data_IF_807364074581
#
_entry.id   IF_807364074581
#
_cell.length_a   1.000
_cell.length_b   1.000
_cell.length_c   1.000
_cell.angle_alpha   90.00
_cell.angle_beta   90.00
_cell.angle_gamma   90.00
#
_symmetry.space_group_name_H-M   'P 1'
#
loop_
_entity.id
_entity.type
_entity.pdbx_description
1 polymer ?
#
# COMPACT_ATOMS: atom_id res chain seq x y z
N UNK A 1 -26.56 16.72 -14.45
CA UNK A 1 -24.66 16.46 -14.98
C UNK A 1 -24.05 17.10 -13.88
N UNK A 2 -23.20 15.86 -13.56
CA UNK A 2 -22.20 16.44 -12.34
C UNK A 2 -20.88 17.44 -13.48
N UNK A 3 -20.32 18.48 -12.79
CA UNK A 3 -19.20 18.92 -13.97
C UNK A 3 -18.07 17.77 -13.97
N UNK A 4 -17.36 17.48 -14.91
CA UNK A 4 -16.47 16.96 -15.32
C UNK A 4 -15.27 16.99 -13.89
N UNK A 5 -14.89 15.80 -13.72
CA UNK A 5 -13.84 16.11 -12.53
C UNK A 5 -12.61 16.85 -13.11
N UNK A 6 -12.23 17.52 -12.18
CA UNK A 6 -11.02 18.45 -12.13
C UNK A 6 -9.65 17.67 -12.70
N UNK A 7 -9.26 18.43 -13.37
CA UNK A 7 -7.66 17.94 -14.47
C UNK A 7 -6.66 17.67 -13.05
N UNK A 8 -6.18 16.79 -13.27
CA UNK A 8 -5.02 16.45 -12.07
C UNK A 8 -3.95 17.57 -11.67
N UNK A 9 -3.75 18.23 -12.86
CA UNK A 9 -2.80 19.17 -12.58
C UNK A 9 -3.25 20.55 -11.35
N UNK A 10 -5.03 20.47 -11.46
CA UNK A 10 -5.51 21.25 -10.62
C UNK A 10 -5.59 21.36 -9.50
N UNK A 11 -5.88 19.59 -9.38
CA UNK A 11 -5.64 19.02 -7.95
C UNK A 11 -4.15 19.07 -7.31
N UNK A 12 -3.20 19.28 -8.22
CA UNK A 12 -1.44 19.34 -7.47
C UNK A 12 -1.35 20.94 -7.18
N UNK A 13 -2.21 21.10 -7.63
CA UNK A 13 -2.13 22.87 -7.42
C UNK A 13 -2.07 23.22 -6.01
N UNK A 14 -1.62 24.15 -4.73
CA UNK A 14 -1.42 24.73 -3.64
C UNK A 14 -2.84 25.39 -3.14
N UNK A 15 -3.86 24.56 -2.93
CA UNK A 15 -5.30 25.06 -2.71
C UNK A 15 -5.75 24.58 -1.11
N UNK A 16 -6.71 25.13 -0.54
CA UNK A 16 -7.52 24.65 0.52
C UNK A 16 -8.14 23.29 0.53
N UNK A 17 -7.46 22.00 1.09
CA UNK A 17 -7.84 20.92 0.54
C UNK A 17 -7.41 19.46 1.68
N UNK A 18 -8.48 19.34 1.87
CA UNK A 18 -8.70 17.71 2.60
C UNK A 18 -8.86 16.54 1.71
N UNK A 19 -7.90 15.50 1.61
CA UNK A 19 -8.42 14.52 1.21
C UNK A 19 -9.29 13.63 1.15
N UNK A 20 -10.46 13.84 2.39
CA UNK A 20 -11.13 13.08 2.43
C UNK A 20 -12.93 13.63 1.78
N UNK A 21 -12.10 14.85 1.29
CA UNK A 21 -13.59 15.30 0.57
C UNK A 21 -13.41 14.63 -0.73
N UNK A 22 -12.33 14.34 -1.87
CA UNK A 22 -12.31 13.79 -2.95
C UNK A 22 -12.89 12.19 -2.60
N UNK A 23 -12.48 11.66 -1.84
CA UNK A 23 -12.30 9.74 -1.50
C UNK A 23 -13.96 9.55 -0.50
N UNK A 24 -14.63 10.55 0.05
CA UNK A 24 -15.60 10.05 1.36
C UNK A 24 -16.82 11.20 0.83
N UNK A 25 -16.36 12.41 0.76
CA UNK A 25 -17.80 13.48 0.80
C UNK A 25 -18.13 13.24 -0.85
N UNK A 26 -17.14 13.68 -1.90
CA UNK A 26 -17.87 13.74 -3.09
C UNK A 26 -18.37 12.64 -3.45
N UNK A 27 -18.36 11.42 -3.32
CA UNK A 27 -19.24 9.78 -2.94
C UNK A 27 -20.69 10.19 -3.32
N UNK A 28 -20.91 10.79 -1.88
CA UNK A 28 -22.05 10.78 -1.08
C UNK A 28 -22.86 12.19 -1.82
N UNK A 29 -21.66 13.02 -2.74
CA UNK A 29 -22.39 14.27 -2.82
C UNK A 29 -23.13 13.55 -4.75
N UNK A 30 -22.60 13.00 -4.98
CA UNK A 30 -23.19 12.52 -6.37
C UNK A 30 -23.80 11.20 -6.53
N UNK A 31 -24.88 11.03 -5.09
CA UNK A 31 -25.56 10.41 -4.75
C UNK A 31 -25.54 8.87 -4.78
N UNK A 32 -24.22 8.47 -4.34
CA UNK A 32 -23.69 6.55 -3.84
C UNK A 32 -23.78 6.56 -2.89
N UNK A 33 -24.88 7.66 -1.78
CA UNK A 33 -24.80 7.35 -0.28
C UNK A 33 -25.06 6.21 0.27
N UNK A 34 -26.21 5.52 -0.43
CA UNK A 34 -26.54 4.03 -0.51
C UNK A 34 -25.82 2.81 -0.28
N UNK A 35 -24.85 2.76 -1.49
CA UNK A 35 -23.53 2.36 -1.98
C UNK A 35 -22.61 1.99 -1.22
N UNK A 36 -22.66 0.71 -1.10
CA UNK A 36 -21.53 -0.23 -0.36
C UNK A 36 -20.21 0.04 -0.66
N UNK A 37 -19.29 1.04 0.18
CA UNK A 37 -18.21 1.19 -0.08
C UNK A 37 -16.94 0.24 0.03
N UNK A 38 -17.20 -0.60 1.67
CA UNK A 38 -16.27 -1.78 2.24
C UNK A 38 -17.29 -2.66 2.69
N UNK A 39 -16.85 -3.98 2.17
CA UNK A 39 -17.77 -5.55 3.34
C UNK A 39 -16.39 -6.13 3.67
N UNK A 40 -16.99 -6.44 4.92
CA UNK A 40 -15.29 -7.20 5.32
C UNK A 40 -16.09 -8.92 5.72
N UNK A 41 -16.06 -10.06 6.58
CA UNK A 41 -16.24 -11.11 6.98
C UNK A 41 -17.76 -11.05 7.74
N UNK A 42 -17.96 -9.60 8.72
CA UNK A 42 -18.74 -9.23 9.43
C UNK A 42 -20.15 -8.76 8.73
N UNK A 43 -19.86 -7.24 8.01
CA UNK A 43 -20.61 -6.75 8.21
C UNK A 43 -20.12 -5.63 6.33
N UNK A 44 -21.02 -4.45 6.24
CA UNK A 44 -20.71 -3.18 4.84
C UNK A 44 -20.97 -2.39 5.42
N UNK A 45 -20.13 -1.85 4.77
CA UNK A 45 -20.30 -0.01 5.06
C UNK A 45 -20.64 0.63 3.88
N UNK A 46 -22.04 1.08 3.97
CA UNK A 46 -21.76 2.49 2.94
C UNK A 46 -21.60 2.97 2.64
N UNK A 47 -20.68 4.50 1.72
CA UNK A 47 -20.63 5.57 1.27
C UNK A 47 -21.23 6.50 2.29
N UNK A 48 -22.17 6.73 2.47
CA UNK A 48 -22.98 7.31 3.45
C UNK A 48 -22.57 6.75 5.22
N UNK A 49 -23.12 5.61 5.42
CA UNK A 49 -22.11 5.55 6.72
C UNK A 49 -20.58 5.68 7.37
N UNK A 50 -20.30 5.30 6.07
CA UNK A 50 -18.50 5.84 6.06
C UNK A 50 -18.33 7.46 6.31
N UNK A 51 -19.01 8.37 5.50
CA UNK A 51 -19.01 9.67 5.85
C UNK A 51 -19.72 9.92 7.53
N UNK A 52 -20.69 9.30 7.72
CA UNK A 52 -21.46 10.10 8.87
C UNK A 52 -20.28 9.74 10.32
N UNK A 53 -19.16 8.09 9.88
CA UNK A 53 -18.92 7.35 10.91
C UNK A 53 -17.75 7.97 10.79
N UNK A 54 -17.17 8.58 9.47
CA UNK A 54 -15.39 9.78 9.78
C UNK A 54 -15.97 11.29 10.66
N UNK A 55 -17.36 11.47 10.55
CA UNK A 55 -16.99 12.61 11.15
C UNK A 55 -17.21 12.74 12.87
N UNK A 56 -18.23 11.23 13.18
CA UNK A 56 -18.09 10.81 14.11
C UNK A 56 -16.54 10.56 14.87
N UNK A 57 -16.12 9.76 14.41
CA UNK A 57 -14.58 9.46 14.49
C UNK A 57 -13.54 10.66 15.01
N UNK A 58 -13.55 11.26 13.33
CA UNK A 58 -12.99 12.91 14.46
C UNK A 58 -13.32 13.99 15.27
N UNK A 59 -14.54 14.09 15.69
CA UNK A 59 -15.44 14.25 16.72
C UNK A 59 -14.56 13.94 17.79
N UNK A 60 -14.79 12.54 18.15
CA UNK A 60 -14.22 11.53 19.07
C UNK A 60 -12.86 11.66 19.42
N UNK A 61 -11.82 12.12 18.55
CA UNK A 61 -10.38 12.27 18.59
C UNK A 61 -9.90 13.49 18.79
N UNK A 62 -10.79 14.24 18.69
CA UNK A 62 -10.99 16.06 19.25
C UNK A 62 -11.54 15.62 20.79
N UNK A 63 -12.14 14.82 21.37
CA UNK A 63 -12.88 14.95 22.64
C UNK A 63 -11.64 14.01 23.77
N UNK A 64 -10.82 13.46 23.17
CA UNK A 64 -9.60 12.47 23.51
C UNK A 64 -8.43 14.02 23.58
N UNK A 65 -8.88 14.78 23.01
CA UNK A 65 -7.72 15.60 23.15
C UNK A 65 -6.76 16.23 22.02
N UNK A 66 -6.69 14.85 21.20
CA UNK A 66 -6.11 14.51 20.27
C UNK A 66 -6.53 15.82 18.76
N UNK A 67 -5.31 16.84 18.00
CA UNK A 67 -5.19 17.84 17.75
C UNK A 67 -4.49 18.02 16.11
N UNK A 68 -5.49 18.95 15.33
CA UNK A 68 -4.18 18.48 13.58
C UNK A 68 -2.53 18.61 13.81
N UNK A 69 -2.41 18.24 13.20
CA UNK A 69 -0.64 17.51 12.96
C UNK A 69 -0.42 16.38 13.96
N UNK A 70 -1.29 15.83 15.12
CA UNK A 70 -0.93 14.83 15.86
C UNK A 70 -0.90 13.54 14.70
N UNK A 71 0.22 12.22 15.33
CA UNK A 71 -0.03 11.25 14.92
C UNK A 71 -1.17 10.54 15.39
N UNK A 72 -1.86 9.48 14.86
CA UNK A 72 -2.70 8.66 15.31
C UNK A 72 -2.09 7.47 13.81
N UNK A 73 -1.67 6.06 15.06
CA UNK A 73 -1.34 4.94 14.63
C UNK A 73 -2.55 3.92 14.57
N UNK A 74 -2.45 3.29 13.55
CA UNK A 74 -3.45 2.47 13.01
C UNK A 74 -2.73 0.84 13.23
N UNK A 75 -2.98 0.20 13.78
CA UNK A 75 -2.51 -0.89 14.66
C UNK A 75 -3.85 -2.23 14.21
N UNK A 76 -4.59 -1.82 13.11
CA UNK A 76 -6.00 -2.96 12.86
C UNK A 76 -5.41 -3.82 12.32
N UNK A 77 -6.98 -5.07 12.27
CA UNK A 77 -6.95 -5.78 10.85
C UNK A 77 -7.94 -4.93 9.53
N UNK A 78 -7.96 -5.42 8.62
CA UNK A 78 -8.89 -5.37 7.72
C UNK A 78 -10.05 -5.23 7.52
N UNK A 79 -10.75 -4.69 8.51
CA UNK A 79 -12.38 -4.05 8.61
C UNK A 79 -13.10 -2.69 8.11
N UNK A 80 -14.00 -2.97 8.18
CA UNK A 80 -14.90 -1.79 7.85
C UNK A 80 -14.59 -0.42 8.80
N UNK A 81 -13.52 -0.66 10.22
CA UNK A 81 -13.61 0.37 10.47
C UNK A 81 -11.80 0.95 10.35
N UNK A 82 -11.13 0.06 9.56
CA UNK A 82 -10.17 0.89 9.27
C UNK A 82 -10.26 1.79 8.21
N UNK A 83 -10.77 2.04 7.45
CA UNK A 83 -11.37 2.99 6.70
C UNK A 83 -12.22 4.34 7.54
N UNK A 84 -12.59 3.74 8.48
CA UNK A 84 -13.14 5.06 9.25
C UNK A 84 -12.49 5.66 9.89
N UNK A 85 -11.43 4.71 10.34
CA UNK A 85 -10.40 5.62 11.52
C UNK A 85 -9.47 6.59 10.88
N UNK A 86 -8.94 5.99 9.73
CA UNK A 86 -8.26 6.30 8.26
C UNK A 86 -8.72 7.75 8.41
N UNK A 87 -10.11 7.81 7.56
CA UNK A 87 -10.92 9.36 6.72
C UNK A 87 -10.95 9.87 7.65
N UNK A 88 -11.40 9.66 9.30
CA UNK A 88 -11.46 10.11 10.27
C UNK A 88 -10.37 11.31 10.75
N UNK A 89 -9.36 10.66 10.92
CA UNK A 89 -8.34 11.57 10.98
C UNK A 89 -7.76 12.18 10.15
N UNK A 90 -7.65 11.63 8.81
CA UNK A 90 -7.30 12.80 7.73
C UNK A 90 -8.40 14.30 7.76
N UNK A 91 -9.87 13.98 8.13
CA UNK A 91 -10.58 14.94 8.02
C UNK A 91 -10.69 15.84 9.75
N UNK A 92 -10.20 15.19 10.63
CA UNK A 92 -9.82 15.99 11.36
C UNK A 92 -8.28 16.68 11.37
N UNK A 93 -7.58 16.61 10.25
CA UNK A 93 -6.11 17.31 10.54
C UNK A 93 -5.01 16.40 11.09
N UNK A 94 -5.47 15.35 11.72
CA UNK A 94 -5.08 14.14 12.67
C UNK A 94 -3.84 13.43 11.55
N UNK A 95 -2.82 13.03 11.40
CA UNK A 95 -2.16 12.06 10.51
C UNK A 95 -1.80 10.88 10.60
N UNK A 96 -2.40 9.77 10.27
CA UNK A 96 -2.63 8.55 10.64
C UNK A 96 -1.52 7.93 10.01
N UNK A 97 -1.43 6.68 10.39
CA UNK A 97 0.25 6.15 10.35
C UNK A 97 -0.58 4.22 10.60
N UNK A 98 -0.80 4.43 9.25
CA UNK A 98 -0.97 3.03 9.41
C UNK A 98 0.30 1.75 9.38
N UNK A 99 0.03 0.43 10.11
CA UNK A 99 1.64 -0.25 10.38
C UNK A 99 0.73 -1.78 10.75
N UNK A 100 1.58 -2.23 10.05
CA UNK A 100 1.86 -3.53 10.02
C UNK A 100 1.28 -4.67 11.54
N UNK A 101 0.29 -5.61 11.35
CA UNK A 101 -0.05 -5.92 12.65
C UNK A 101 0.78 -6.91 12.88
N UNK A 102 1.66 -7.68 12.45
CA UNK A 102 2.78 -8.66 12.71
C UNK A 102 3.72 -7.90 13.24
N UNK A 103 4.16 -7.02 13.64
CA UNK A 103 5.53 -6.23 14.53
C UNK A 103 5.43 -7.33 15.75
N UNK A 104 6.66 -7.19 16.59
CA UNK A 104 6.89 -7.11 17.76
C UNK A 104 6.76 -6.22 18.60
N UNK A 105 6.50 -6.60 19.89
CA UNK A 105 5.93 -5.33 20.99
C UNK A 105 6.88 -4.12 20.95
N UNK A 106 8.63 -4.45 20.60
CA UNK A 106 9.52 -3.26 20.49
C UNK A 106 9.23 -2.26 19.44
N UNK A 107 9.38 -2.85 17.95
CA UNK A 107 8.83 -2.14 16.62
C UNK A 107 7.60 -1.65 17.38
N UNK A 108 6.59 -1.74 17.64
CA UNK A 108 5.30 -0.98 18.05
C UNK A 108 6.10 0.06 18.71
N UNK A 109 6.77 -0.01 20.29
CA UNK A 109 7.60 1.25 20.70
C UNK A 109 7.93 1.60 20.19
N UNK A 110 8.92 1.24 19.34
CA UNK A 110 9.72 1.99 18.76
C UNK A 110 9.00 3.21 17.76
N UNK A 111 7.86 2.83 16.38
CA UNK A 111 6.98 3.37 15.53
C UNK A 111 6.04 4.09 16.62
N UNK A 112 5.75 4.11 17.89
CA UNK A 112 4.68 5.10 18.56
C UNK A 112 5.63 5.99 19.05
N UNK A 113 7.11 5.95 19.67
CA UNK A 113 7.85 6.78 20.56
C UNK A 113 8.47 7.70 19.22
N UNK A 114 9.19 7.08 18.06
CA UNK A 114 9.37 7.73 16.70
C UNK A 114 8.68 9.00 16.13
N UNK A 115 7.59 8.24 16.00
CA UNK A 115 6.06 8.58 15.63
C UNK A 115 5.68 10.06 16.16
N UNK A 116 6.15 9.74 17.55
CA UNK A 116 5.31 10.44 18.52
C UNK A 116 3.69 10.27 18.39
N UNK A 117 2.97 9.10 18.16
CA UNK A 117 1.90 8.96 18.79
C UNK A 117 1.14 9.84 19.23
N UNK A 118 -0.26 10.53 19.38
CA UNK A 118 -0.60 11.04 20.25
C UNK A 118 -1.75 9.89 20.48
N UNK A 119 -2.39 8.71 19.60
CA UNK A 119 -3.13 8.06 20.29
C UNK A 119 -2.95 7.22 18.89
N UNK A 120 -3.69 5.62 19.44
CA UNK A 120 -3.47 4.47 18.71
C UNK A 120 -4.91 3.99 18.23
N UNK A 121 -5.09 3.76 17.07
CA UNK A 121 -6.35 2.87 17.04
C UNK A 121 -5.68 1.11 16.85
N UNK A 122 -6.02 0.33 17.97
CA UNK A 122 -5.53 -1.21 17.74
C UNK A 122 -6.51 -2.34 17.79
N UNK A 123 -6.62 -3.13 17.08
CA UNK A 123 -7.49 -4.29 17.13
C UNK A 123 -7.37 -4.79 18.87
N UNK A 124 -8.04 -5.52 19.30
CA UNK A 124 -8.23 -6.11 20.76
C UNK A 124 -7.22 -7.33 20.43
N UNK A 125 -6.78 -7.85 19.87
CA UNK A 125 -6.23 -8.78 20.13
C UNK A 125 -4.50 -8.22 20.26
N UNK A 126 -4.40 -7.36 19.88
CA UNK A 126 -3.08 -6.37 19.86
C UNK A 126 -3.15 -5.24 21.37
N UNK A 127 -4.08 -5.01 22.04
CA UNK A 127 -4.66 -3.78 23.01
C UNK A 127 -3.47 -4.06 24.14
N UNK A 128 -3.60 -5.50 24.33
CA UNK A 128 -2.90 -5.61 25.64
C UNK A 128 -1.50 -5.75 25.51
N UNK A 129 -0.45 -5.76 24.34
CA UNK A 129 0.72 -5.37 24.23
C UNK A 129 0.85 -3.73 24.13
N UNK A 130 0.24 -3.20 23.73
CA UNK A 130 0.01 -1.42 23.50
C UNK A 130 0.09 -1.03 24.98
N UNK A 131 -0.90 -1.51 25.78
CA UNK A 131 -1.24 -1.12 27.08
C UNK A 131 0.29 -1.34 27.85
N UNK A 132 0.56 -2.27 27.57
CA UNK A 132 2.31 -2.82 28.61
C UNK A 132 3.05 -1.63 28.16
N UNK A 133 3.09 -1.20 26.82
CA UNK A 133 3.88 -0.46 26.28
C UNK A 133 3.71 1.51 26.94
N UNK A 134 2.45 1.90 27.83
CA UNK A 134 2.34 2.97 27.83
C UNK A 134 3.21 4.04 28.48
N UNK A 135 3.89 3.34 29.63
CA UNK A 135 4.65 4.16 30.29
C UNK A 135 5.43 4.47 29.62
N UNK A 136 6.30 3.80 28.55
CA UNK A 136 7.53 4.50 27.92
C UNK A 136 7.02 5.31 26.82
N UNK A 137 5.85 5.94 26.34
CA UNK A 137 5.19 6.32 25.49
C UNK A 137 4.74 7.73 25.85
N UNK A 138 5.75 8.74 26.56
CA UNK A 138 5.03 9.92 26.90
C UNK A 138 3.91 10.64 25.95
N UNK A 139 3.95 10.20 24.85
CA UNK A 139 2.95 11.10 23.98
C UNK A 139 1.65 10.68 23.77
N UNK A 140 1.50 9.34 23.96
CA UNK A 140 0.62 8.44 24.00
C UNK A 140 -0.47 8.78 24.97
N UNK A 141 -1.63 9.57 24.31
CA UNK A 141 -2.84 10.12 25.05
C UNK A 141 -4.13 8.88 25.32
N UNK A 142 -4.51 8.41 24.00
CA UNK A 142 -4.99 7.47 23.88
C UNK A 142 -4.99 6.17 23.29
N UNK A 143 -5.62 5.01 23.65
CA UNK A 143 -5.77 3.63 23.29
C UNK A 143 -7.14 3.50 22.83
N UNK A 144 -7.24 3.64 21.46
CA UNK A 144 -8.34 3.39 20.90
C UNK A 144 -8.54 1.86 20.16
N UNK A 145 -9.64 1.04 20.98
CA UNK A 145 -9.60 -0.51 20.98
C UNK A 145 -10.61 -0.81 19.83
N UNK A 146 -10.45 -1.56 18.97
CA UNK A 146 -11.40 -1.89 18.22
C UNK A 146 -12.08 -3.55 18.46
N UNK A 147 -13.55 -3.70 18.44
CA UNK A 147 -13.67 -5.16 17.97
C UNK A 147 -13.47 -6.04 19.30
N UNK A 148 -13.81 -5.18 20.54
CA UNK A 148 -13.17 -6.34 21.69
C UNK A 148 -14.96 -6.22 22.07
N UNK A 149 -14.44 -8.09 22.51
CA UNK A 149 -16.12 -8.27 23.66
C UNK A 149 -16.30 -7.52 24.53
N UNK A 150 -17.25 -8.01 25.18
CA UNK A 150 -17.65 -6.97 26.95
C UNK A 150 -17.09 -7.45 27.59
N UNK A 151 -16.36 -9.02 27.65
CA UNK A 151 -15.59 -9.62 28.18
C UNK A 151 -14.18 -8.74 28.29
N UNK A 152 -13.67 -8.94 26.94
CA UNK A 152 -12.47 -8.23 27.17
C UNK A 152 -12.23 -7.05 27.30
N UNK A 153 -13.10 -6.18 27.40
CA UNK A 153 -13.27 -4.84 28.35
C UNK A 153 -13.04 -4.36 29.01
N UNK A 154 -13.49 -5.25 30.03
CA UNK A 154 -13.41 -5.65 31.45
C UNK A 154 -12.06 -5.75 31.88
N UNK A 155 -10.93 -6.01 30.92
CA UNK A 155 -9.39 -6.37 30.85
C UNK A 155 -8.38 -5.20 30.52
N UNK A 156 -9.41 -4.68 29.69
CA UNK A 156 -8.68 -3.23 29.35
C UNK A 156 -8.82 -1.86 29.83
N UNK A 157 -8.70 -1.63 31.33
CA UNK A 157 -8.51 -0.62 31.84
C UNK A 157 -7.38 0.52 31.29
N UNK A 158 -7.96 1.63 31.33
CA UNK A 158 -7.67 3.25 30.41
C UNK A 158 -7.60 2.87 28.78
N UNK A 159 -8.91 2.20 28.43
CA UNK A 159 -8.34 1.83 27.02
C UNK A 159 -9.80 2.94 26.74
N UNK A 160 -10.49 3.42 25.93
CA UNK A 160 -11.85 3.51 24.98
C UNK A 160 -12.06 2.84 23.84
N UNK A 161 -13.22 2.41 23.44
CA UNK A 161 -13.91 1.70 22.73
C UNK A 161 -14.67 2.33 21.68
N UNK A 162 -14.13 2.06 20.30
CA UNK A 162 -14.20 2.19 18.91
C UNK A 162 -15.30 2.82 18.64
N UNK A 163 -16.85 1.65 19.17
CA UNK A 163 -17.76 1.55 19.00
C UNK A 163 -18.66 2.75 19.55
N UNK A 164 -17.95 2.99 20.84
CA UNK A 164 -18.83 4.08 21.73
C UNK A 164 -17.89 5.11 21.95
N UNK A 165 -16.59 5.56 20.88
CA UNK A 165 -16.46 6.88 20.30
C UNK A 165 -17.21 7.27 19.58
N UNK A 166 -17.88 6.13 18.44
CA UNK A 166 -18.89 6.52 17.70
C UNK A 166 -20.13 6.84 18.06
N UNK A 167 -20.42 6.60 18.75
CA UNK A 167 -22.05 6.77 19.32
C UNK A 167 -22.42 7.90 20.26
N UNK A 168 -20.94 7.87 20.77
CA UNK A 168 -21.00 9.25 21.88
C UNK A 168 -21.04 10.80 21.26
N UNK A 169 -19.95 10.58 19.81
CA UNK A 169 -20.13 11.79 19.09
C UNK A 169 -21.13 12.22 18.30
N UNK A 170 -22.01 13.66 18.10
CA UNK A 170 -22.36 13.98 17.37
C UNK A 170 -21.47 13.77 15.79
N UNK A 171 -22.31 13.64 14.63
CA UNK A 171 -22.18 13.72 12.85
C UNK A 171 -21.55 14.50 12.77
N UNK A 172 -21.35 15.76 13.33
CA UNK A 172 -20.98 17.62 13.05
C UNK A 172 -20.20 17.63 11.26
N UNK A 173 -20.80 17.53 9.94
CA UNK A 173 -20.56 17.96 8.66
C UNK A 173 -18.87 18.87 9.20
N UNK A 174 -17.52 18.42 9.01
CA UNK A 174 -16.35 19.13 9.12
C UNK A 174 -15.50 18.60 8.05
N UNK A 175 -14.52 19.36 7.58
CA UNK A 175 -13.31 19.28 7.66
C UNK A 175 -12.37 20.03 8.05
N UNK A 176 -11.28 19.49 8.61
CA UNK A 176 -9.86 20.10 9.02
C UNK A 176 -9.19 21.80 7.81
N UNK A 177 -9.20 22.85 8.25
CA UNK A 177 -8.40 23.92 6.87
C UNK A 177 -7.18 23.23 6.91
N UNK A 178 -7.03 22.44 6.23
CA UNK A 178 -6.00 22.09 5.27
C UNK A 178 -5.54 22.25 4.17
N UNK A 179 -4.07 22.69 3.85
CA UNK A 179 -3.73 22.71 2.69
C UNK A 179 -3.40 21.35 1.62
N UNK A 180 -3.23 21.72 0.17
CA UNK A 180 -3.44 20.28 -0.43
C UNK A 180 -1.41 19.72 -0.26
N UNK A 181 -0.89 20.68 -0.33
CA UNK A 181 0.42 20.33 0.01
C UNK A 181 0.79 19.98 1.95
N UNK A 182 0.19 19.90 2.44
CA UNK A 182 -0.12 19.88 3.98
C UNK A 182 0.26 17.93 3.96
N UNK A 183 0.80 17.40 5.07
CA UNK A 183 0.96 16.28 5.29
C UNK A 183 -0.30 15.55 5.38
N UNK A 184 -0.60 14.46 4.84
CA UNK A 184 -1.82 13.46 5.28
C UNK A 184 -1.95 12.33 6.08
N UNK A 185 -0.89 11.64 5.60
CA UNK A 185 -0.20 10.49 6.16
C UNK A 185 0.93 10.19 6.19
N UNK A 186 1.35 8.74 7.28
CA UNK A 186 2.69 8.80 7.12
C UNK A 186 2.49 6.86 6.73
N UNK A 187 3.68 6.85 6.08
CA UNK A 187 3.74 5.34 6.04
C UNK A 187 5.11 5.10 6.44
N UNK A 188 5.95 3.82 7.32
CA UNK A 188 6.59 2.93 7.58
C UNK A 188 7.62 2.12 6.53
N UNK A 189 8.30 2.40 6.51
CA UNK A 189 8.89 0.90 5.65
C UNK A 189 10.48 0.42 6.26
N UNK A 190 10.82 -0.93 6.39
CA UNK A 190 11.82 -1.37 6.78
C UNK A 190 13.02 -1.34 5.35
N UNK A 191 14.31 -0.74 5.96
CA UNK A 191 15.17 -0.93 5.00
C UNK A 191 15.95 -2.20 5.40
N UNK A 192 16.95 -2.70 4.49
CA UNK A 192 17.81 -3.62 4.69
C UNK A 192 18.58 -3.57 5.34
N UNK A 193 19.07 -2.86 6.12
CA UNK A 193 20.28 -2.29 6.98
C UNK A 193 19.32 -0.78 8.06
N UNK A 194 18.38 -1.34 9.07
CA UNK A 194 18.26 -0.06 10.27
C UNK A 194 16.77 -0.17 10.75
N UNK A 195 16.92 0.74 11.35
CA UNK A 195 15.30 1.35 11.84
C UNK A 195 14.67 1.58 10.78
N UNK A 196 12.89 1.07 10.75
CA UNK A 196 12.10 1.23 10.08
C UNK A 196 12.00 2.93 9.83
N UNK A 197 11.52 3.46 8.95
CA UNK A 197 12.08 5.29 8.12
C UNK A 197 10.28 5.40 7.75
N UNK A 198 9.50 6.84 8.61
CA UNK A 198 8.33 7.01 7.97
C UNK A 198 8.07 8.03 6.82
N UNK A 199 7.61 7.67 5.44
CA UNK A 199 7.89 8.22 4.63
C UNK A 199 6.61 10.03 5.08
N UNK A 200 7.08 10.53 4.72
CA UNK A 200 5.85 11.77 4.41
C UNK A 200 4.85 12.17 3.56
N UNK A 201 3.59 11.68 3.70
CA UNK A 201 3.02 12.14 2.20
C UNK A 201 2.10 12.93 2.00
N UNK A 202 1.71 13.77 1.49
CA UNK A 202 0.69 15.12 1.26
C UNK A 202 -0.67 14.81 1.17
N UNK A 203 -1.46 15.85 1.55
CA UNK A 203 -3.25 15.01 0.80
C UNK A 203 -3.24 14.78 -0.36
N UNK A 204 -2.36 15.47 -1.23
CA UNK A 204 -2.86 15.28 -3.15
C UNK A 204 -2.04 14.06 -3.65
N UNK A 205 -1.18 13.24 -2.81
CA UNK A 205 -0.10 12.01 -3.03
C UNK A 205 -1.45 10.94 -3.56
N UNK A 206 -2.48 10.78 -2.28
CA UNK A 206 -3.37 9.88 -2.54
C UNK A 206 -4.07 9.72 -3.58
N UNK A 207 -4.58 11.42 -3.94
CA UNK A 207 -5.54 11.46 -5.38
C UNK A 207 -4.61 11.21 -6.86
N UNK A 208 -3.28 11.82 -6.76
CA UNK A 208 -2.49 11.62 -7.85
C UNK A 208 -1.78 9.77 -8.21
N UNK A 209 -1.74 9.06 -6.94
CA UNK A 209 -1.56 7.57 -7.57
C UNK A 209 -2.87 6.95 -8.03
N UNK A 210 -4.17 7.62 -7.39
CA UNK A 210 -5.60 6.82 -7.88
C UNK A 210 -6.09 7.35 -9.12
N UNK A 211 -5.79 8.76 -10.06
CA UNK A 211 -5.62 8.95 -11.16
C UNK A 211 -4.64 8.25 -12.37
N UNK A 212 -3.58 8.53 -11.51
CA UNK A 212 -2.36 7.79 -12.87
C UNK A 212 -2.69 6.36 -12.72
N UNK A 213 -2.46 5.61 -11.85
CA UNK A 213 -2.45 4.10 -11.38
C UNK A 213 -4.02 3.37 -11.92
N UNK A 214 -4.61 3.95 -10.81
CA UNK A 214 -6.14 3.45 -10.92
C UNK A 214 -7.15 3.31 -12.11
N UNK A 215 -7.07 4.87 -12.08
CA UNK A 215 -8.25 5.51 -13.45
C UNK A 215 -7.14 5.15 -14.73
N UNK A 216 -5.74 5.67 -14.68
CA UNK A 216 -5.17 5.99 -16.39
C UNK A 216 -4.56 4.56 -16.57
N UNK A 217 -3.95 3.49 -15.65
CA UNK A 217 -3.60 2.29 -16.23
C UNK A 217 -4.44 0.86 -15.88
N UNK A 218 -5.30 1.04 -14.93
CA UNK A 218 -6.09 -0.20 -14.00
C UNK A 218 -7.73 -0.05 -14.68
N UNK A 219 -8.25 1.71 -14.91
CA UNK A 219 -8.88 1.83 -15.80
C UNK A 219 -10.56 1.25 -14.36
N UNK A 220 -10.06 1.41 -13.50
CA UNK A 220 -11.14 1.15 -12.44
C UNK A 220 -12.14 2.30 -12.48
N UNK A 221 -13.18 1.91 -12.43
CA UNK A 221 -14.81 2.02 -12.37
C UNK A 221 -15.89 1.66 -11.69
N UNK A 222 -16.58 2.63 -11.40
CA UNK A 222 -18.12 2.62 -10.82
C UNK A 222 -18.08 1.33 -10.26
N UNK A 223 -18.62 0.44 -11.03
CA UNK A 223 -18.91 -0.78 -10.94
C UNK A 223 -18.09 -1.75 -10.36
N UNK A 224 -16.99 -1.86 -10.24
CA UNK A 224 -16.08 -2.39 -9.57
C UNK A 224 -15.82 -2.82 -8.42
N UNK A 225 -15.51 -4.36 -8.22
CA UNK A 225 -15.55 -4.69 -6.95
C UNK A 225 -13.46 -5.39 -6.52
N UNK A 226 -13.23 -4.38 -6.11
CA UNK A 226 -11.71 -4.50 -5.26
C UNK A 226 -11.56 -5.31 -4.28
N UNK A 227 -10.41 -6.64 -4.51
CA UNK A 227 -10.05 -7.30 -3.05
C UNK A 227 -8.81 -7.10 -3.94
N UNK A 228 -7.84 -6.33 -2.32
CA UNK A 228 -6.52 -6.78 -2.22
C UNK A 228 -6.14 -7.77 -0.89
N UNK A 229 -5.07 -8.81 -1.35
CA UNK A 229 -4.79 -9.71 -0.37
C UNK A 229 -3.56 -9.01 0.12
N UNK A 230 -2.96 -7.83 -0.42
CA UNK A 230 -1.81 -7.00 0.17
C UNK A 230 -2.80 -6.05 1.37
N UNK A 231 -2.64 -6.17 3.00
CA UNK A 231 -2.78 -5.51 3.45
C UNK A 231 -2.98 -3.95 3.33
N UNK A 232 -3.75 -3.22 4.07
CA UNK A 232 -4.06 -1.66 4.16
C UNK A 232 -2.94 -1.06 5.07
N UNK A 233 -2.45 -1.35 6.01
CA UNK A 233 -0.35 -1.03 6.15
C UNK A 233 0.03 -1.05 5.12
N UNK A 234 0.18 -1.31 4.18
CA UNK A 234 1.48 -1.20 2.94
C UNK A 234 0.82 -0.15 2.15
N UNK A 235 1.02 0.08 2.11
CA UNK A 235 1.29 1.38 0.57
C UNK A 235 0.55 1.24 -0.40
N UNK A 236 0.83 -0.12 -1.35
CA UNK A 236 0.19 -1.02 -2.12
C UNK A 236 -1.07 -1.07 -1.98
N UNK A 237 -1.29 -1.98 -0.72
CA UNK A 237 -3.26 -2.56 -0.33
C UNK A 237 -3.42 -1.29 0.28
N UNK A 238 -3.05 -0.72 0.67
CA UNK A 238 -3.42 1.15 0.89
C UNK A 238 -4.33 2.17 -0.29
N UNK A 239 -3.57 1.69 -1.04
CA UNK A 239 -3.82 2.51 -2.90
C UNK A 239 -5.44 1.26 -3.48
N UNK A 240 -4.50 0.26 -3.33
CA UNK A 240 -5.71 -1.01 -3.84
C UNK A 240 -7.27 -1.22 -3.68
N UNK A 241 -7.27 -0.93 -2.02
CA UNK A 241 -8.76 -1.47 -1.35
C UNK A 241 -8.64 0.22 -0.58
N UNK A 242 -8.21 1.63 -0.75
CA UNK A 242 -9.06 2.16 -0.08
C UNK A 242 -8.90 3.60 -1.43
N UNK A 243 -8.14 4.36 -2.18
CA UNK A 243 -7.86 5.34 -2.40
C UNK A 243 -8.78 5.07 -4.31
N UNK A 244 -7.81 3.94 -4.71
CA UNK A 244 -8.16 3.78 -5.98
C UNK A 244 -9.89 3.53 -6.32
N UNK A 245 -10.36 2.56 -5.41
CA UNK A 245 -11.89 2.13 -5.38
C UNK A 245 -12.42 3.28 -5.08
N UNK A 246 -12.50 4.22 -3.87
CA UNK A 246 -13.06 5.11 -3.31
C UNK A 246 -12.77 6.65 -4.46
N UNK A 247 -12.11 6.72 -5.20
CA UNK A 247 -11.61 7.67 -6.58
C UNK A 247 -12.82 7.96 -7.84
N UNK A 248 -13.47 6.58 -7.48
CA UNK A 248 -14.48 6.29 -8.85
C UNK A 248 -15.99 5.67 -8.38
N UNK A 249 -16.18 5.67 -6.92
CA UNK A 249 -17.25 5.19 -5.88
C UNK A 249 -17.15 3.94 -6.26
N UNK A 250 -16.14 3.27 -6.30
CA UNK A 250 -16.40 1.39 -6.52
C UNK A 250 -16.20 0.75 -5.10
N UNK A 251 -17.03 -0.35 -5.06
CA UNK A 251 -16.74 -1.17 -3.59
C UNK A 251 -15.48 -1.86 -3.52
N UNK A 252 -15.01 -2.40 -2.32
CA UNK A 252 -14.19 -2.82 -1.82
C UNK A 252 -14.20 -4.72 -1.24
N UNK A 253 -13.47 -5.31 -0.95
CA UNK A 253 -14.26 -6.51 -0.28
C UNK A 253 -12.35 -7.08 0.64
N UNK A 254 -12.86 -6.39 2.08
CA UNK A 254 -11.71 -6.60 3.11
C UNK A 254 -11.66 -7.97 4.06
N UNK A 255 -10.30 -8.41 3.94
CA UNK A 255 -9.97 -9.93 4.37
C UNK A 255 -9.21 -9.52 5.97
N UNK A 256 -9.50 -9.72 6.48
CA UNK A 256 -9.16 -9.31 8.48
C UNK A 256 -8.42 -10.75 8.35
N UNK A 257 -8.11 -11.25 7.75
CA UNK A 257 -7.26 -12.23 8.16
C UNK A 257 -6.15 -12.71 7.71
N UNK A 258 -4.93 -13.68 7.70
CA UNK A 258 -3.66 -13.71 6.87
C UNK A 258 -4.50 -14.37 5.38
N UNK A 259 -4.00 -13.96 3.90
CA UNK A 259 -3.95 -14.53 2.96
C UNK A 259 -3.68 -15.19 2.53
N UNK A 260 -4.08 -16.71 3.10
CA UNK A 260 -3.70 -17.99 2.79
C UNK A 260 -4.33 -18.55 1.47
N UNK A 261 -3.69 -19.19 0.28
CA UNK A 261 -4.80 -19.04 -0.76
C UNK A 261 -5.94 -20.06 -0.80
N UNK A 262 -6.62 -20.89 0.44
CA UNK A 262 -7.88 -21.43 0.83
C UNK A 262 -8.87 -19.69 1.24
N UNK A 263 -8.21 -18.96 2.07
CA UNK A 263 -9.18 -17.75 2.68
C UNK A 263 -9.43 -16.74 0.84
N UNK A 264 -8.13 -16.84 0.33
CA UNK A 264 -8.25 -16.04 -0.51
C UNK A 264 -9.31 -16.69 -2.13
N UNK A 265 -9.28 -17.96 -2.19
CA UNK A 265 -9.95 -18.38 -3.19
C UNK A 265 -11.19 -18.09 -2.48
N UNK A 266 -11.70 -18.62 -1.49
CA UNK A 266 -13.08 -18.22 -0.56
C UNK A 266 -14.09 -17.36 -0.70
N UNK A 267 -12.92 -16.04 -0.70
CA UNK A 267 -13.43 -14.56 -0.84
C UNK A 267 -13.49 -14.70 -2.39
N UNK A 268 -12.76 -14.87 -3.18
CA UNK A 268 -12.82 -14.61 -4.63
C UNK A 268 -13.96 -15.20 -5.29
N UNK A 269 -14.48 -16.20 -4.86
CA UNK A 269 -15.80 -17.07 -4.66
C UNK A 269 -16.76 -16.76 -4.07
N UNK A 270 -16.62 -15.70 -2.85
CA UNK A 270 -17.96 -15.08 -2.25
C UNK A 270 -18.38 -14.20 -2.93
N UNK A 271 -17.03 -13.28 -3.32
CA UNK A 271 -17.65 -11.66 -3.32
C UNK A 271 -17.58 -11.28 -5.10
N UNK A 272 -16.82 -12.05 -5.54
CA UNK A 272 -16.96 -11.91 -7.21
C UNK A 272 -16.27 -10.57 -7.47
N UNK A 273 -14.75 -10.46 -6.97
CA UNK A 273 -14.39 -8.90 -7.44
C UNK A 273 -14.22 -9.03 -8.81
N UNK A 274 -14.46 -7.93 -9.31
CA UNK A 274 -14.01 -7.78 -10.89
C UNK A 274 -12.50 -7.35 -11.06
N UNK A 275 -11.29 -6.51 -9.79
CA UNK A 275 -9.83 -6.81 -9.79
C UNK A 275 -9.16 -7.33 -8.58
N UNK A 276 -8.09 -8.21 -8.50
CA UNK A 276 -7.43 -9.12 -7.57
C UNK A 276 -5.97 -8.71 -7.69
N UNK A 277 -5.88 -7.93 -6.54
CA UNK A 277 -4.37 -8.03 -6.29
C UNK A 277 -3.14 -8.51 -5.36
N UNK A 278 -2.54 -8.97 -5.57
CA UNK A 278 -1.42 -9.70 -4.45
C UNK A 278 0.00 -9.34 -5.21
N UNK A 279 0.50 -10.27 -4.61
CA UNK A 279 2.20 -10.65 -4.71
C UNK A 279 2.34 -11.77 -5.22
N UNK A 280 3.63 -11.98 -5.77
CA UNK A 280 3.88 -13.18 -7.01
C UNK A 280 3.76 -14.30 -5.92
N UNK A 281 4.37 -14.19 -4.86
CA UNK A 281 4.62 -15.87 -4.06
C UNK A 281 3.29 -15.91 -4.02
N UNK A 282 1.99 -15.09 -3.51
CA UNK A 282 0.66 -15.30 -3.15
C UNK A 282 -0.29 -15.98 -5.02
N UNK A 283 0.38 -15.48 -5.76
CA UNK A 283 -0.52 -16.10 -7.07
C UNK A 283 0.46 -17.41 -7.91
N UNK A 284 1.73 -17.66 -7.20
CA UNK A 284 2.42 -18.76 -7.13
C UNK A 284 1.24 -19.80 -6.36
N UNK A 285 1.31 -19.41 -5.36
CA UNK A 285 0.58 -20.63 -4.25
C UNK A 285 -1.04 -20.53 -4.50
N UNK A 286 -1.35 -20.06 -5.25
CA UNK A 286 -2.75 -20.17 -5.80
C UNK A 286 -2.44 -21.30 -6.67
N UNK A 287 -1.47 -21.11 -7.81
CA UNK A 287 -1.60 -21.40 -9.17
C UNK A 287 -1.55 -23.14 -8.51
N UNK A 288 -0.67 -23.34 -7.22
CA UNK A 288 -0.83 -24.52 -6.86
C UNK A 288 -1.73 -25.38 -5.85
N UNK A 289 -2.72 -24.21 -5.70
CA UNK A 289 -3.98 -25.08 -5.18
C UNK A 289 -4.74 -25.81 -5.95
N UNK A 290 -4.98 -27.10 -5.63
CA UNK A 290 -6.01 -27.96 -6.42
C UNK A 290 -7.44 -27.33 -7.35
N UNK A 291 -8.17 -26.62 -6.55
CA UNK A 291 -9.34 -25.93 -6.73
C UNK A 291 -9.20 -24.43 -7.78
N UNK A 292 -7.71 -24.21 -8.15
CA UNK A 292 -7.64 -22.90 -9.24
C UNK A 292 -8.03 -23.68 -10.54
N UNK A 293 -8.94 -22.27 -10.80
CA UNK A 293 -9.44 -22.72 -12.28
C UNK A 293 -9.43 -21.24 -12.97
N UNK A 294 -10.40 -21.14 -13.67
CA UNK A 294 -11.01 -19.75 -14.27
C UNK A 294 -11.43 -18.91 -14.03
N UNK A 295 -11.20 -17.64 -14.18
CA UNK A 295 -11.68 -16.70 -13.15
C UNK A 295 -11.15 -16.76 -11.34
N UNK A 296 -10.12 -17.45 -11.35
CA UNK A 296 -10.16 -17.91 -9.81
C UNK A 296 -10.99 -18.07 -9.17
N UNK A 297 -12.20 -18.55 -9.43
CA UNK A 297 -13.46 -18.65 -9.17
C UNK A 297 -14.78 -17.04 -8.83
N UNK A 298 -14.23 -16.52 -9.59
CA UNK A 298 -14.81 -14.95 -10.14
C UNK A 298 -15.14 -14.72 -11.52
N UNK A 299 -16.43 -15.22 -11.98
CA UNK A 299 -17.04 -15.26 -13.53
C UNK A 299 -16.63 -13.42 -13.43
N UNK A 300 -16.44 -12.80 -13.18
CA UNK A 300 -16.20 -11.00 -13.35
C UNK A 300 -15.07 -10.79 -13.23
N UNK A 301 -14.17 -11.60 -12.87
CA UNK A 301 -12.50 -11.36 -12.34
C UNK A 301 -12.05 -10.73 -14.21
N UNK A 302 -11.63 -9.27 -13.87
CA UNK A 302 -11.29 -8.69 -15.74
C UNK A 302 -9.44 -8.48 -15.24
N UNK A 303 -9.31 -8.58 -14.14
CA UNK A 303 -7.81 -7.66 -14.02
C UNK A 303 -7.21 -8.48 -12.90
N UNK A 304 -5.86 -8.94 -13.05
CA UNK A 304 -5.32 -9.08 -11.53
C UNK A 304 -3.85 -8.38 -11.71
N UNK A 305 -3.76 -7.17 -10.67
CA UNK A 305 -2.43 -6.97 -10.55
C UNK A 305 -1.45 -7.60 -9.57
N UNK A 306 0.24 -7.18 -9.87
CA UNK A 306 1.16 -7.69 -8.75
C UNK A 306 1.79 -6.86 -8.42
N UNK A 307 2.69 -6.86 -7.78
CA UNK A 307 3.34 -5.96 -7.12
C UNK A 307 4.11 -6.54 -6.00
N UNK A 308 5.33 -5.79 -5.04
CA UNK A 308 6.11 -6.39 -3.93
C UNK A 308 7.48 -7.06 -4.30
N UNK A 309 7.21 -8.06 -5.41
CA UNK A 309 7.94 -8.65 -5.95
C UNK A 309 8.42 -8.39 -7.33
N UNK A 310 9.05 -8.88 -8.26
CA UNK A 310 9.15 -9.22 -9.31
C UNK A 310 8.88 -9.97 -9.93
N UNK A 311 7.63 -10.15 -11.07
CA UNK A 311 6.74 -11.70 -11.05
C UNK A 311 7.59 -12.48 -12.59
N UNK A 312 7.94 -13.33 -11.61
CA UNK A 312 8.70 -14.51 -12.98
C UNK A 312 7.87 -14.51 -14.52
N UNK A 313 8.04 -14.76 -15.65
CA UNK A 313 7.41 -14.87 -16.75
C UNK A 313 6.93 -15.85 -16.56
N UNK A 314 6.82 -16.89 -16.28
CA UNK A 314 6.40 -18.19 -16.16
C UNK A 314 5.09 -18.19 -15.68
N UNK A 315 4.83 -17.58 -14.23
CA UNK A 315 4.28 -17.39 -13.34
C UNK A 315 3.16 -16.64 -13.80
N UNK A 316 3.03 -15.73 -14.46
CA UNK A 316 2.15 -14.74 -15.01
C UNK A 316 1.41 -15.17 -16.33
N UNK A 317 2.15 -16.31 -17.30
CA UNK A 317 2.17 -17.05 -18.15
C UNK A 317 0.85 -17.91 -18.33
N UNK A 318 1.67 -18.85 -16.99
CA UNK A 318 0.89 -20.19 -16.12
C UNK A 318 -0.71 -19.44 -15.14
N UNK A 319 -0.82 -18.34 -14.97
CA UNK A 319 -1.68 -17.82 -14.41
C UNK A 319 -3.09 -17.05 -15.88
N UNK A 320 -2.49 -16.73 -16.71
CA UNK A 320 -3.06 -16.20 -17.63
C UNK A 320 -3.56 -17.61 -18.53
N UNK A 321 -3.10 -19.07 -18.50
CA UNK A 321 -3.27 -20.38 -19.30
C UNK A 321 -4.71 -20.79 -18.15
N UNK A 322 -4.17 -20.81 -16.69
CA UNK A 322 -5.37 -21.53 -15.84
C UNK A 322 -6.43 -20.42 -15.67
N UNK A 323 -6.28 -18.85 -15.53
CA UNK A 323 -7.32 -18.19 -15.06
C UNK A 323 -8.03 -17.36 -16.22
N UNK A 324 -7.31 -16.92 -17.24
CA UNK A 324 -7.72 -16.45 -18.12
C UNK A 324 -7.85 -15.22 -17.71
N UNK A 325 -6.71 -14.83 -16.79
CA UNK A 325 -6.84 -13.36 -17.00
C UNK A 325 -5.37 -12.57 -16.70
N UNK A 326 -5.20 -11.40 -17.11
CA UNK A 326 -3.56 -10.93 -17.45
C UNK A 326 -3.51 -10.24 -15.69
N UNK A 327 -2.19 -10.64 -15.43
CA UNK A 327 -1.62 -9.73 -14.20
C UNK A 327 -0.76 -8.78 -14.98
N UNK A 328 -0.81 -7.96 -14.34
CA UNK A 328 -0.17 -6.63 -14.76
C UNK A 328 0.52 -6.24 -13.06
N UNK A 329 2.15 -7.03 -13.79
CA UNK A 329 3.27 -6.56 -12.85
C UNK A 329 3.59 -5.09 -12.56
N UNK A 330 3.89 -4.72 -11.68
CA UNK A 330 4.35 -3.41 -11.36
C UNK A 330 5.29 -3.46 -9.99
N UNK A 331 5.98 -2.08 -10.42
CA UNK A 331 6.50 -1.22 -9.31
C UNK A 331 6.11 -0.38 -8.89
N UNK A 332 5.92 -0.30 -7.43
CA UNK A 332 5.80 1.10 -6.41
C UNK A 332 6.95 1.08 -5.05
N UNK A 333 6.79 2.14 -4.93
CA UNK A 333 7.31 2.02 -3.22
C UNK A 333 6.81 3.03 -2.34
N UNK A 334 7.23 2.66 -0.82
CA UNK A 334 6.71 3.51 -0.02
C UNK A 334 6.60 5.01 -0.03
N UNK A 335 8.12 5.43 -0.58
CA UNK A 335 8.38 6.73 -1.16
C UNK A 335 7.80 7.33 -2.50
N UNK A 336 7.28 6.36 -2.91
CA UNK A 336 6.21 7.02 -4.27
C UNK A 336 4.73 6.43 -3.86
N UNK A 337 4.53 6.24 -2.70
CA UNK A 337 3.17 6.05 -2.57
C UNK A 337 2.29 4.59 -3.10
N UNK A 338 2.51 4.57 -4.06
CA UNK A 338 2.11 3.26 -5.08
C UNK A 338 2.81 3.77 -6.27
N UNK A 339 2.77 2.78 -7.24
CA UNK A 339 3.00 2.08 -8.82
C UNK A 339 3.33 3.04 -10.01
N UNK A 340 4.61 3.50 -9.86
CA UNK A 340 5.12 4.35 -11.17
C UNK A 340 5.31 3.90 -12.12
N UNK A 341 5.33 2.29 -11.99
CA UNK A 341 6.50 1.66 -13.59
C UNK A 341 5.21 0.35 -13.20
N UNK A 342 5.10 -0.09 -14.74
CA UNK A 342 3.39 -0.97 -15.00
C UNK A 342 3.63 -1.50 -16.17
N UNK A 343 3.02 -2.87 -16.61
CA UNK A 343 2.05 -3.74 -17.35
C UNK A 343 1.00 -2.87 -17.69
N UNK A 344 0.20 -2.86 -18.58
CA UNK A 344 -0.76 -2.56 -18.55
C UNK A 344 -2.14 -3.46 -19.38
N UNK A 345 -3.17 -3.26 -19.45
CA UNK A 345 -4.03 -4.22 -20.28
C UNK A 345 -4.22 -3.97 -21.72
N UNK A 346 -3.95 -5.05 -22.33
CA UNK A 346 -3.70 -5.08 -23.69
C UNK A 346 -1.89 -4.86 -24.15
N UNK A 347 -1.42 -4.48 -23.04
CA UNK A 347 0.34 -4.30 -23.09
C UNK A 347 1.03 -4.76 -22.06
N UNK A 348 1.14 -6.40 -21.90
CA UNK A 348 1.82 -7.18 -20.96
C UNK A 348 2.79 -7.81 -21.55
N UNK A 349 4.82 -8.16 -21.23
CA UNK A 349 5.44 -8.33 -21.47
C UNK A 349 5.77 -8.99 -20.07
N UNK A 350 5.51 -10.38 -19.77
CA UNK A 350 5.83 -11.17 -17.82
C UNK A 350 7.12 -11.72 -18.23
N UNK A 351 7.89 -11.33 -16.96
CA UNK A 351 8.89 -11.26 -16.88
C UNK A 351 9.62 -9.63 -16.77
N UNK A 352 8.76 -8.30 -17.45
CA UNK A 352 9.50 -7.47 -17.12
C UNK A 352 8.35 -6.77 -15.58
N UNK A 353 8.65 -5.40 -15.84
CA UNK A 353 7.68 -4.79 -14.95
C UNK A 353 6.96 -3.36 -15.60
N UNK A 354 7.36 -3.83 -17.32
CA UNK A 354 6.06 -2.78 -18.43
C UNK A 354 6.91 -1.59 -18.35
N UNK A 355 5.88 -0.07 -18.57
CA UNK A 355 6.53 0.51 -18.99
C UNK A 355 5.95 1.83 -17.69
N UNK A 356 6.56 2.95 -17.55
CA UNK A 356 6.49 4.20 -16.59
C UNK A 356 4.53 4.70 -17.09
N UNK A 357 4.24 4.68 -15.36
CA UNK A 357 3.29 5.10 -16.04
C UNK A 357 3.05 6.56 -16.26
N UNK A 358 1.77 6.85 -17.08
CA UNK A 358 1.98 8.49 -17.47
C UNK A 358 1.72 8.78 -16.31
N UNK A 359 2.13 10.41 -16.55
CA UNK A 359 2.67 11.46 -15.09
C UNK A 359 3.92 10.84 -14.33
N UNK A 360 4.31 9.70 -14.67
CA UNK A 360 5.84 9.81 -14.28
C UNK A 360 7.12 9.55 -15.00
N UNK A 361 8.11 10.27 -14.54
CA UNK A 361 8.88 9.95 -15.54
C UNK A 361 10.00 8.79 -14.62
N UNK A 362 10.31 8.23 -15.06
CA UNK A 362 12.06 7.66 -14.87
C UNK A 362 12.97 7.54 -15.57
N UNK A 363 14.19 7.00 -15.17
CA UNK A 363 15.60 6.74 -15.67
C UNK A 363 16.45 6.30 -14.97
N UNK A 364 17.40 5.37 -15.92
CA UNK A 364 18.50 4.65 -15.56
C UNK A 364 19.15 5.33 -15.57
N UNK A 365 20.28 5.68 -13.82
CA UNK A 365 21.09 5.85 -13.77
C UNK A 365 22.29 5.18 -13.23
N UNK A 366 23.78 5.59 -14.03
CA UNK A 366 25.07 5.78 -13.10
C UNK A 366 25.26 6.13 -11.82
N UNK A 367 26.33 5.83 -11.00
CA UNK A 367 27.26 6.15 -10.03
C UNK A 367 28.00 7.48 -9.63
N UNK A 368 27.00 8.42 -10.82
CA UNK A 368 27.40 9.51 -11.13
C UNK A 368 26.47 10.34 -11.43
N UNK A 369 25.01 9.66 -11.58
CA UNK A 369 23.67 10.39 -11.59
C UNK A 369 23.67 10.46 -13.35
N UNK A 370 24.44 10.34 -14.18
CA UNK A 370 24.18 10.39 -15.21
C UNK A 370 23.12 9.14 -16.23
N UNK A 371 22.42 9.71 -16.84
CA UNK A 371 21.26 8.86 -17.47
C UNK A 371 22.16 7.74 -18.61
N UNK A 372 21.69 6.50 -17.91
CA UNK A 372 22.57 5.49 -19.11
C UNK A 372 21.38 5.03 -20.33
N UNK A 373 21.77 4.62 -21.54
CA UNK A 373 21.03 4.08 -22.66
C UNK A 373 20.52 3.04 -22.26
N UNK A 374 19.60 2.99 -23.48
CA UNK A 374 18.73 1.43 -23.10
C UNK A 374 19.75 -0.07 -23.44
N UNK A 375 19.90 -0.99 -22.55
CA UNK A 375 20.69 -1.99 -22.39
C UNK A 375 21.49 -2.00 -21.76
N UNK A 376 21.46 -1.36 -20.83
CA UNK A 376 22.34 -0.52 -19.71
C UNK A 376 21.76 -0.88 -18.33
N UNK A 377 22.44 -1.28 -17.41
CA UNK A 377 22.05 -1.50 -15.81
C UNK A 377 22.34 -0.43 -15.29
N UNK A 378 21.74 -0.20 -14.07
CA UNK A 378 21.68 1.21 -13.65
C UNK A 378 20.68 1.50 -12.59
N UNK A 379 20.54 2.46 -11.72
CA UNK A 379 20.13 2.67 -10.61
C UNK A 379 18.35 3.23 -10.83
N UNK A 380 17.45 2.98 -11.03
CA UNK A 380 16.29 3.05 -11.14
C UNK A 380 15.53 4.93 -9.98
N UNK A 381 15.31 5.73 -11.08
CA UNK A 381 15.22 7.17 -10.43
C UNK A 381 13.59 7.53 -11.10
N UNK A 382 12.93 7.97 -10.26
CA UNK A 382 11.66 7.98 -10.53
C UNK A 382 11.19 9.36 -9.83
N UNK A 383 10.66 10.47 -10.93
CA UNK A 383 9.93 11.95 -10.73
C UNK A 383 8.48 11.97 -11.24
N UNK A 384 7.80 12.36 -10.12
CA UNK A 384 6.69 12.00 -10.49
C UNK A 384 5.56 12.87 -8.66
N UNK A 385 3.97 13.04 -9.11
CA UNK A 385 3.95 13.67 -8.11
C UNK A 385 3.15 13.07 -6.68
N UNK A 386 2.92 11.67 -6.32
CA UNK A 386 3.05 11.32 -5.69
C UNK A 386 4.28 11.05 -4.41
N UNK A 387 5.43 11.36 -4.59
CA UNK A 387 6.72 11.52 -4.28
C UNK A 387 6.33 11.90 -2.88
N UNK A 388 7.19 11.34 -1.69
CA UNK A 388 6.88 11.72 -0.57
C UNK A 388 8.05 12.49 0.13
N UNK A 389 7.68 13.61 0.60
CA UNK A 389 8.50 14.76 1.59
C UNK A 389 9.76 14.93 1.75
N UNK A 390 9.86 13.64 2.92
CA UNK A 390 10.81 13.18 3.31
C UNK A 390 10.93 11.99 4.26
N UNK A 391 11.78 11.21 4.79
CA UNK A 391 11.96 10.23 6.22
C UNK A 391 11.67 11.43 7.15
N UNK A 392 10.67 11.03 8.11
CA UNK A 392 10.79 11.59 9.51
C UNK A 392 12.15 11.22 10.20
N UNK A 393 12.83 12.08 11.23
CA UNK A 393 13.89 11.68 11.77
C UNK A 393 15.34 11.07 10.89
N UNK A 394 14.99 11.21 9.91
CA UNK A 394 16.22 10.68 8.73
C UNK A 394 16.96 11.44 7.57
N UNK A 395 17.39 12.73 8.33
CA UNK A 395 18.19 13.60 7.14
C UNK A 395 18.63 13.16 6.54
N UNK A 396 19.83 12.52 7.19
CA UNK A 396 20.87 12.04 5.99
C UNK A 396 20.20 11.17 4.93
N UNK A 397 19.34 10.40 5.41
CA UNK A 397 18.81 9.55 4.20
C UNK A 397 17.91 10.00 3.23
N UNK A 398 16.60 10.84 3.89
CA UNK A 398 15.73 11.55 3.16
C UNK A 398 16.98 12.56 2.07
N UNK A 399 17.92 13.35 2.33
CA UNK A 399 18.57 13.86 1.24
C UNK A 399 19.77 12.68 0.23
N UNK A 400 19.59 11.94 0.75
CA UNK A 400 19.92 10.25 -0.77
C UNK A 400 18.83 10.04 -1.39
N UNK A 401 17.40 9.90 -0.75
CA UNK A 401 16.77 8.82 -0.87
C UNK A 401 15.69 10.47 -2.11
N UNK A 402 15.32 11.30 -1.50
CA UNK A 402 14.84 12.68 -2.13
C UNK A 402 15.65 14.04 -2.72
N UNK A 403 15.86 13.73 -4.09
CA UNK A 403 17.11 14.69 -4.74
C UNK A 403 16.35 15.62 -5.77
N UNK A 404 15.82 16.86 -5.04
CA UNK A 404 15.03 17.86 -5.66
C UNK A 404 13.72 17.30 -6.37
N UNK A 405 12.99 17.04 -7.61
CA UNK A 405 12.28 16.31 -7.96
C UNK A 405 12.48 14.24 -8.72
N UNK A 406 13.14 14.05 -7.99
CA UNK A 406 14.24 13.08 -8.42
C UNK A 406 13.90 11.88 -7.04
N UNK A 407 13.72 11.30 -7.06
CA UNK A 407 13.79 9.90 -5.89
C UNK A 407 14.43 8.76 -6.35
N UNK A 408 15.28 8.28 -5.86
CA UNK A 408 16.31 7.02 -5.92
C UNK A 408 15.13 6.26 -5.04
N UNK A 409 14.86 5.05 -5.95
CA UNK A 409 14.53 3.55 -5.21
C UNK A 409 15.07 2.77 -4.73
N UNK A 410 16.58 2.77 -5.05
CA UNK A 410 17.66 1.56 -4.56
C UNK A 410 17.36 0.36 -5.11
N UNK A 411 16.66 0.15 -6.36
CA UNK A 411 16.84 -0.80 -7.23
C UNK A 411 17.46 -0.46 -8.40
N UNK A 412 18.07 -1.72 -9.13
CA UNK A 412 18.81 -1.25 -10.48
C UNK A 412 17.36 -2.17 -11.28
N UNK A 413 17.87 -1.40 -12.53
CA UNK A 413 16.89 -2.09 -13.58
C UNK A 413 17.63 -1.88 -15.21
N UNK A 414 17.30 -2.63 -15.85
CA UNK A 414 17.45 -2.77 -17.76
C UNK A 414 16.21 -1.96 -18.27
N UNK A 415 16.42 -1.21 -19.27
CA UNK A 415 15.34 -1.16 -19.94
C UNK A 415 15.87 -1.10 -21.51
N UNK A 416 15.17 -2.49 -22.28
CA UNK A 416 15.19 -2.80 -23.70
C UNK A 416 14.66 -2.08 -24.77
N UNK A 417 14.69 -1.92 -26.29
CA UNK A 417 14.50 -0.83 -26.73
C UNK A 417 13.42 -0.40 -27.69
N UNK A 418 12.20 -1.59 -27.03
CA UNK A 418 10.79 -1.34 -26.69
C UNK A 418 10.31 -0.68 -25.56
N UNK A 419 10.99 -0.31 -24.74
CA UNK A 419 11.08 0.67 -23.58
C UNK A 419 10.58 0.11 -22.50
N UNK A 420 10.63 -1.28 -22.18
CA UNK A 420 10.08 -2.17 -20.66
C UNK A 420 11.21 -2.20 -20.13
N UNK A 421 10.99 -2.25 -18.86
CA UNK A 421 11.64 -2.58 -17.95
C UNK A 421 11.66 -3.77 -17.09
N UNK A 422 13.09 -4.20 -16.56
CA UNK A 422 13.62 -5.60 -16.59
C UNK A 422 14.09 -5.70 -14.90
N UNK A 423 13.64 -5.90 -13.87
CA UNK A 423 14.46 -6.07 -12.23
C UNK A 423 15.52 -6.87 -12.72
N UNK A 424 16.66 -6.31 -12.07
CA UNK A 424 18.12 -6.37 -11.90
C UNK A 424 18.37 -7.34 -10.61
N UNK A 425 17.79 -6.30 -9.52
CA UNK A 425 18.14 -6.74 -7.93
C UNK A 425 18.07 -5.33 -7.14
N UNK A 426 18.44 -5.43 -5.87
CA UNK A 426 18.48 -4.55 -5.40
C UNK A 426 19.90 -3.96 -5.37
N UNK A 427 20.07 -2.11 -5.18
CA UNK A 427 21.15 -1.75 -5.37
C UNK A 427 22.39 -2.30 -3.85
N UNK A 428 21.83 -2.57 -3.11
CA UNK A 428 22.27 -3.57 -1.74
C UNK A 428 22.78 -4.89 -2.55
N UNK A 429 21.84 -5.40 -2.84
CA UNK A 429 21.98 -6.77 -2.72
C UNK A 429 22.42 -7.55 -4.40
N UNK A 430 22.64 -6.80 -4.84
CA UNK A 430 23.58 -7.05 -6.37
C UNK A 430 24.95 -6.99 -5.75
N UNK A 431 25.60 -8.22 -6.42
CA UNK A 431 26.85 -8.42 -6.02
C UNK A 431 27.78 -9.31 -7.75
N UNK A 432 28.95 -8.91 -7.47
CA UNK A 432 30.20 -8.87 -8.82
C UNK A 432 30.69 -10.34 -8.48
N UNK A 433 30.35 -11.32 -9.88
CA UNK A 433 31.18 -12.87 -10.26
C UNK A 433 32.27 -12.42 -10.73
N UNK A 434 33.19 -12.63 -10.79
CA UNK A 434 34.43 -12.70 -12.26
C UNK A 434 34.21 -11.05 -12.56
N UNK A 435 34.17 -10.13 -11.77
CA UNK A 435 34.29 -8.42 -12.58
C UNK A 435 32.92 -8.28 -12.92
N UNK A 436 31.68 -9.19 -13.37
CA UNK A 436 30.31 -9.22 -14.09
C UNK A 436 29.29 -8.93 -12.74
N UNK A 437 28.36 -7.88 -12.77
CA UNK A 437 27.25 -7.72 -12.00
C UNK A 437 26.60 -8.98 -12.12
N UNK A 438 26.23 -9.80 -11.44
CA UNK A 438 25.44 -10.75 -11.27
C UNK A 438 23.49 -10.25 -10.39
N UNK A 439 22.74 -10.37 -11.08
CA UNK A 439 21.64 -10.41 -10.49
C UNK A 439 21.12 -11.51 -9.95
N UNK A 440 20.65 -11.50 -8.52
CA UNK A 440 20.16 -13.19 -7.72
C UNK A 440 18.78 -12.71 -8.25
N UNK A 441 18.48 -11.93 -8.43
CA UNK A 441 16.84 -12.36 -9.78
C UNK A 441 16.81 -12.76 -10.63
N UNK A 442 17.83 -12.57 -11.31
CA UNK A 442 18.06 -13.53 -12.97
C UNK A 442 18.14 -15.00 -12.70
N UNK A 443 19.07 -15.40 -11.52
CA UNK A 443 19.01 -16.99 -11.33
C UNK A 443 18.01 -17.47 -10.28
N UNK A 444 17.23 -16.38 -9.60
CA UNK A 444 16.29 -17.07 -8.79
C UNK A 444 14.72 -17.64 -9.87
N UNK A 445 15.13 -16.81 -10.98
CA UNK A 445 14.30 -16.58 -12.04
C UNK A 445 13.97 -17.84 -13.07
N UNK A 446 15.34 -18.28 -13.01
CA UNK A 446 16.30 -19.31 -13.91
C UNK A 446 15.64 -20.48 -12.68
N UNK A 447 15.86 -20.49 -11.75
CA UNK A 447 15.19 -22.18 -11.43
C UNK A 447 14.33 -21.93 -10.78
N UNK A 448 13.39 -21.32 -10.18
CA UNK A 448 12.11 -21.20 -10.05
C UNK A 448 11.42 -21.66 -11.47
N UNK A 449 12.04 -21.25 -12.91
CA UNK A 449 11.41 -21.99 -13.84
C UNK A 449 11.63 -23.50 -13.62
N UNK A 450 12.42 -24.51 -12.91
CA UNK A 450 12.11 -26.01 -12.67
C UNK A 450 10.95 -26.23 -11.69
N UNK A 451 9.59 -27.49 -12.69
CA UNK A 451 8.96 -27.68 -12.00
C UNK A 451 9.07 -28.47 -10.88
N UNK A 452 10.14 -28.85 -10.12
CA UNK A 452 10.25 -29.25 -8.62
C UNK A 452 10.45 -28.05 -7.49
N UNK A 453 10.90 -26.61 -7.91
CA UNK A 453 10.83 -25.87 -7.54
C UNK A 453 9.86 -24.94 -6.79
N UNK A 454 9.66 -24.52 -5.82
CA UNK A 454 8.17 -23.86 -4.97
C UNK A 454 8.67 -22.18 -5.26
N UNK A 455 9.87 -22.32 -4.58
CA UNK A 455 10.21 -20.81 -4.40
C UNK A 455 12.01 -20.97 -4.59
N UNK A 456 12.92 -19.80 -4.82
CA UNK A 456 14.35 -19.80 -4.36
C UNK A 456 15.01 -18.44 -4.01
N UNK A 457 15.92 -18.59 -2.99
CA UNK A 457 16.61 -17.31 -3.16
C UNK A 457 17.84 -17.33 -3.24
N UNK A 458 18.57 -16.42 -3.78
CA UNK A 458 20.33 -16.17 -4.40
C UNK A 458 20.78 -15.30 -3.69
N UNK A 459 21.60 -15.37 -2.88
CA UNK A 459 22.64 -14.37 -2.52
C UNK A 459 23.96 -14.39 -2.71
N UNK A 460 24.96 -13.44 -3.00
CA UNK A 460 26.45 -13.51 -2.88
C UNK A 460 27.07 -14.46 -1.79
N UNK A 461 27.61 -15.68 -1.94
CA UNK A 461 28.67 -16.06 -1.04
C UNK A 461 30.06 -16.03 -1.14
N UNK A 462 30.37 -16.08 -0.36
CA UNK A 462 32.22 -15.96 -0.43
C UNK A 462 32.45 -17.64 -0.21
N UNK A 463 33.30 -17.97 -1.79
CA UNK A 463 33.80 -19.28 -1.65
C UNK A 463 34.88 -19.44 -0.52
N UNK A 464 35.48 -20.81 -1.06
CA UNK A 464 36.76 -20.84 0.27
C UNK A 464 37.66 -20.28 -0.24
N UNK A 465 38.22 -19.63 -1.15
CA UNK A 465 39.04 -18.81 -1.78
C UNK A 465 38.69 -16.97 -1.59
N UNK A 466 37.99 -16.44 -1.06
CA UNK A 466 37.16 -15.52 -0.70
C UNK A 466 36.52 -14.98 -1.84
N UNK A 467 36.01 -15.75 -3.10
CA UNK A 467 35.57 -15.15 -4.23
C UNK A 467 33.85 -14.89 -4.23
N UNK A 468 33.41 -14.03 -4.25
CA UNK A 468 31.61 -14.02 -4.06
C UNK A 468 31.49 -15.22 -5.03
N UNK A 469 30.68 -16.09 -5.07
CA UNK A 469 29.75 -17.21 -5.85
C UNK A 469 28.24 -16.67 -5.82
N UNK A 470 27.43 -16.98 -6.63
CA UNK A 470 25.95 -17.46 -6.56
C UNK A 470 25.91 -18.32 -5.38
N UNK A 471 24.65 -18.27 -4.86
CA UNK A 471 24.35 -19.07 -3.70
C UNK A 471 23.25 -19.78 -3.66
N UNK A 472 22.04 -20.46 -3.96
CA UNK A 472 20.87 -20.52 -4.08
C UNK A 472 20.60 -21.39 -2.54
N UNK A 473 19.10 -21.34 -2.02
CA UNK A 473 18.61 -21.55 -0.76
C UNK A 473 16.98 -22.49 -1.32
#
# INVERSE_FOLDING_TARGET
MLAPPPLLEDVLQRRAYNAVTDFVDENVARGLGDKVAFTDSTRSLTYGQLQEQSYRFAAGLGMLGLRAENRLMLVSHDTVDHPVAFWGAIRAGIVPVPVNTLLTAEQYAYVLADSRAAGIVVAASFASIVLKLRDRLPHLRAVIVVGASASERSQLPDAHFFEELLAKAEPIPFTAPTMSDEVALWMYTSGSTGEAKAVRHVHTSLMATARLMGQGVIGIREDDVAFSAAKLSFSYGLGNAVSFPMSVGASTVLLPDRPTPQAVLATLRRHHPTIFYAVPSLYAALLAHPEIGPGAGSDRLRLCVSAGEALPAHLGERWREVVGVDVLDGLGSTEMLQTFLSNRPGDVRYGSTGKPVPGYEVKIVDESGRELPAGEIGELVVRGPSAGESYWNHRTKSRRTFVGEWTYTGDKYLRDADGYYYYCGRTDDMFKVNGMWVSPFEVETALASHEAVLEAAVIGKEDGEGLTKPKAF
#
